data_IF_368190785610
#
_entry.id   IF_368190785610
#
_cell.length_a   1.000
_cell.length_b   1.000
_cell.length_c   1.000
_cell.angle_alpha   90.00
_cell.angle_beta   90.00
_cell.angle_gamma   90.00
#
_symmetry.space_group_name_H-M   'P 1'
#
loop_
_entity.id
_entity.type
_entity.pdbx_description
1 polymer ?
#
# COMPACT_ATOMS: atom_id res chain seq x y z
N UNK A 1 59.93 28.52 -19.27
CA UNK A 1 60.30 27.47 -18.60
C UNK A 1 59.84 26.32 -19.92
N UNK A 2 60.92 25.20 -20.26
CA UNK A 2 60.40 23.96 -20.85
C UNK A 2 60.12 23.30 -19.64
N UNK A 3 59.45 22.02 -20.31
CA UNK A 3 59.30 20.81 -21.04
C UNK A 3 57.66 19.94 -21.01
N UNK A 4 56.83 19.94 -21.94
CA UNK A 4 57.16 18.51 -22.35
C UNK A 4 57.14 17.33 -21.84
N UNK A 5 56.00 16.12 -21.95
CA UNK A 5 55.79 15.10 -23.12
C UNK A 5 54.58 14.34 -22.87
N UNK A 6 54.18 13.56 -23.60
CA UNK A 6 54.50 13.36 -25.56
C UNK A 6 53.78 11.85 -25.96
N UNK A 7 53.16 11.93 -27.35
CA UNK A 7 52.66 10.42 -27.96
C UNK A 7 52.30 9.61 -27.60
N UNK A 8 51.38 8.84 -28.70
CA UNK A 8 51.63 8.73 -30.02
C UNK A 8 50.48 7.89 -30.95
N UNK A 9 50.55 7.71 -31.88
CA UNK A 9 49.69 6.97 -33.09
C UNK A 9 48.88 6.15 -33.04
N UNK A 10 48.23 6.39 -34.53
CA UNK A 10 47.42 4.96 -34.96
C UNK A 10 47.09 3.87 -34.73
N UNK A 11 46.32 3.02 -34.59
CA UNK A 11 45.97 1.57 -35.48
C UNK A 11 44.72 1.04 -36.15
N UNK A 12 44.50 0.94 -36.78
CA UNK A 12 43.33 0.31 -37.73
C UNK A 12 42.91 -1.36 -37.87
N UNK A 13 42.04 -2.02 -37.24
CA UNK A 13 41.59 -2.93 -37.63
C UNK A 13 40.28 -3.23 -38.22
N UNK A 14 40.22 -3.98 -39.02
CA UNK A 14 39.05 -4.30 -39.57
C UNK A 14 39.23 -5.82 -39.35
N UNK A 15 38.11 -6.62 -38.71
CA UNK A 15 38.02 -8.03 -38.60
C UNK A 15 36.70 -8.40 -38.80
N UNK A 16 36.34 -8.90 -39.75
CA UNK A 16 35.07 -9.46 -40.46
C UNK A 16 34.96 -11.45 -39.54
N UNK A 17 34.12 -11.84 -39.14
CA UNK A 17 34.51 -13.08 -38.56
C UNK A 17 33.14 -13.81 -37.62
N UNK A 18 31.98 -14.26 -38.50
CA UNK A 18 31.28 -15.43 -38.76
C UNK A 18 30.25 -15.61 -37.43
N UNK A 19 28.85 -16.30 -37.95
CA UNK A 19 27.59 -16.82 -37.05
C UNK A 19 28.30 -17.48 -35.92
N UNK A 20 27.58 -17.82 -35.30
CA UNK A 20 26.06 -18.46 -35.30
C UNK A 20 25.17 -18.38 -34.00
N UNK A 21 23.71 -19.00 -34.94
CA UNK A 21 22.55 -19.13 -34.05
C UNK A 21 22.34 -19.04 -32.83
N UNK A 22 21.02 -18.71 -32.18
CA UNK A 22 20.47 -19.45 -31.17
C UNK A 22 19.37 -18.83 -31.15
N UNK A 23 18.29 -18.93 -31.65
CA UNK A 23 16.32 -18.23 -31.80
C UNK A 23 16.23 -19.66 -30.73
N UNK A 24 15.64 -19.44 -29.57
CA UNK A 24 15.29 -20.06 -28.88
C UNK A 24 14.13 -19.68 -27.76
N UNK A 25 13.27 -19.99 -28.48
CA UNK A 25 12.20 -20.13 -27.98
C UNK A 25 11.65 -19.97 -26.20
N UNK A 26 11.05 -18.57 -25.57
CA UNK A 26 10.93 -18.25 -24.79
C UNK A 26 9.43 -18.14 -24.71
N UNK A 27 8.27 -17.75 -25.51
CA UNK A 27 6.89 -17.97 -25.36
C UNK A 27 6.19 -19.37 -25.93
N UNK A 28 5.54 -19.50 -24.79
CA UNK A 28 4.33 -20.74 -24.27
C UNK A 28 4.65 -20.95 -22.92
N UNK A 29 4.49 -20.71 -22.30
CA UNK A 29 3.60 -20.88 -20.48
C UNK A 29 3.10 -20.13 -19.64
N UNK A 30 2.31 -18.93 -20.47
CA UNK A 30 1.23 -18.06 -19.65
C UNK A 30 -0.37 -17.88 -20.20
N UNK A 31 -0.73 -19.12 -20.19
CA UNK A 31 -2.36 -19.67 -20.07
C UNK A 31 -2.57 -20.77 -19.27
N UNK A 32 -3.99 -19.95 -18.13
CA UNK A 32 -4.24 -21.17 -17.21
C UNK A 32 -3.24 -20.63 -15.67
N UNK A 33 -3.83 -19.71 -14.75
CA UNK A 33 -4.85 -19.83 -14.27
C UNK A 33 -5.34 -18.45 -13.68
N UNK A 34 -6.66 -18.32 -13.74
CA UNK A 34 -7.41 -16.88 -13.72
C UNK A 34 -8.68 -17.06 -12.06
N UNK A 35 -7.65 -17.91 -11.36
CA UNK A 35 -9.11 -17.91 -10.15
C UNK A 35 -7.88 -17.46 -8.89
N UNK A 36 -7.67 -15.93 -8.84
CA UNK A 36 -6.97 -15.75 -7.45
C UNK A 36 -8.50 -14.90 -6.83
N UNK A 37 -8.75 -15.71 -6.11
CA UNK A 37 -9.58 -15.46 -4.93
C UNK A 37 -8.84 -15.83 -3.99
N UNK A 38 -8.75 -14.88 -3.39
CA UNK A 38 -7.49 -14.91 -1.92
C UNK A 38 -8.21 -15.03 -1.06
N UNK A 39 -9.16 -16.00 -0.82
CA UNK A 39 -9.62 -16.13 0.54
C UNK A 39 -8.25 -17.16 1.48
N UNK A 40 -7.76 -16.45 2.47
CA UNK A 40 -7.03 -16.94 3.38
C UNK A 40 -8.48 -18.44 4.07
N UNK A 41 -7.36 -19.16 3.91
CA UNK A 41 -8.08 -20.86 4.13
C UNK A 41 -8.51 -20.68 5.12
N UNK A 42 -9.75 -20.27 5.62
CA UNK A 42 -10.70 -20.60 6.76
C UNK A 42 -10.63 -22.23 6.33
N UNK A 43 -10.71 -22.65 8.17
CA UNK A 43 -10.29 -24.15 8.14
C UNK A 43 -11.23 -25.34 7.43
N UNK A 44 -12.28 -24.97 6.33
CA UNK A 44 -13.47 -25.59 5.51
C UNK A 44 -12.37 -26.65 4.75
N UNK A 45 -11.38 -26.56 4.50
CA UNK A 45 -10.29 -27.28 3.63
C UNK A 45 -10.15 -28.83 4.80
N UNK A 46 -10.41 -28.84 6.08
CA UNK A 46 -10.11 -30.05 7.23
C UNK A 46 -10.98 -30.59 7.44
N UNK A 47 -12.06 -30.23 7.15
CA UNK A 47 -13.27 -30.69 7.48
C UNK A 47 -13.46 -32.40 7.29
N UNK A 48 -12.66 -32.55 6.73
CA UNK A 48 -12.95 -34.02 6.38
C UNK A 48 -12.11 -35.34 6.69
N UNK A 49 -11.05 -34.51 7.02
CA UNK A 49 -9.67 -35.29 7.91
C UNK A 49 -10.22 -36.06 9.13
N UNK A 50 -9.82 -37.66 9.54
CA UNK A 50 -10.77 -37.75 10.42
C UNK A 50 -9.82 -37.12 11.62
N UNK A 51 -10.42 -37.40 12.30
CA UNK A 51 -9.94 -36.19 14.14
C UNK A 51 -8.68 -36.65 14.60
N UNK A 52 -8.74 -38.51 14.52
CA UNK A 52 -7.16 -38.90 15.09
C UNK A 52 -5.85 -38.58 14.29
N UNK A 53 -6.01 -37.94 13.36
CA UNK A 53 -4.86 -37.46 12.66
C UNK A 53 -4.28 -35.67 12.43
N UNK A 54 -5.51 -34.91 13.41
CA UNK A 54 -5.40 -33.57 13.15
C UNK A 54 -3.92 -33.41 14.40
N UNK A 55 -3.02 -32.52 14.00
CA UNK A 55 -1.60 -32.52 14.35
C UNK A 55 -2.43 -31.51 15.66
N UNK A 56 -1.93 -31.10 16.74
CA UNK A 56 -2.31 -30.68 17.91
C UNK A 56 -2.31 -28.71 17.88
N UNK A 57 -3.06 -28.66 16.63
CA UNK A 57 -2.59 -26.89 16.07
C UNK A 57 -3.32 -26.07 17.44
N UNK A 58 -2.20 -25.39 18.23
CA UNK A 58 -2.52 -24.65 18.99
C UNK A 58 -3.09 -23.79 18.02
N UNK A 59 -4.42 -23.22 17.99
CA UNK A 59 -4.78 -22.04 17.33
C UNK A 59 -4.29 -20.26 17.10
N UNK A 60 -3.01 -20.17 15.34
CA UNK A 60 -2.96 -19.54 15.83
C UNK A 60 -3.22 -17.76 16.59
N UNK A 61 -2.16 -17.70 17.60
CA UNK A 61 -2.21 -16.90 18.31
C UNK A 61 -2.66 -15.44 17.68
N UNK A 62 -3.82 -14.78 17.77
CA UNK A 62 -3.92 -13.99 16.91
C UNK A 62 -3.50 -12.51 16.95
N UNK A 63 -2.06 -12.23 16.34
CA UNK A 63 -0.77 -11.53 16.43
C UNK A 63 -1.74 -9.92 16.57
N UNK A 64 -1.93 -9.28 17.33
CA UNK A 64 -2.60 -8.30 18.12
C UNK A 64 -1.69 -7.07 17.44
N UNK A 65 -2.48 -6.26 16.51
CA UNK A 65 -1.95 -4.79 15.70
C UNK A 65 -0.44 -4.35 17.05
N UNK A 66 -1.31 -4.21 18.52
CA UNK A 66 -0.08 -3.57 18.68
C UNK A 66 1.23 -4.09 19.45
N UNK A 67 1.07 -5.37 19.08
CA UNK A 67 2.56 -6.22 18.69
C UNK A 67 3.34 -5.84 17.84
N UNK A 68 2.95 -5.92 16.23
CA UNK A 68 3.44 -5.43 14.95
C UNK A 68 3.55 -4.03 15.55
N UNK A 69 2.66 -2.91 15.68
CA UNK A 69 3.52 -1.55 15.90
C UNK A 69 4.08 -1.72 16.87
N UNK A 70 4.32 -2.05 17.83
CA UNK A 70 5.72 -1.67 19.15
C UNK A 70 7.26 -2.33 18.56
N UNK A 71 6.89 -3.76 17.76
CA UNK A 71 8.12 -4.01 17.59
C UNK A 71 8.66 -4.33 16.22
N UNK A 72 8.04 -3.72 15.18
CA UNK A 72 8.34 -3.67 13.75
C UNK A 72 8.35 -2.32 12.69
N UNK A 73 7.40 -2.07 13.94
CA UNK A 73 6.81 -0.38 12.98
C UNK A 73 7.37 1.02 13.74
N UNK A 74 7.08 1.28 14.75
CA UNK A 74 7.43 2.25 16.65
C UNK A 74 8.73 2.11 17.11
N UNK A 75 9.21 0.73 17.43
CA UNK A 75 10.39 0.49 17.85
C UNK A 75 11.16 -0.71 17.28
N UNK A 76 12.46 -0.63 16.76
CA UNK A 76 12.67 -1.85 16.12
C UNK A 76 12.82 -2.58 17.26
N UNK A 77 12.25 -3.85 17.02
CA UNK A 77 13.01 -5.06 18.35
C UNK A 77 14.16 -5.69 17.78
N UNK A 78 15.80 -5.23 18.28
CA UNK A 78 16.34 -5.94 17.71
C UNK A 78 16.71 -7.02 17.72
N UNK A 79 16.29 -7.93 19.14
CA UNK A 79 16.18 -9.34 19.51
C UNK A 79 15.67 -9.93 18.70
N UNK A 80 14.45 -9.64 18.13
CA UNK A 80 13.86 -10.36 17.47
C UNK A 80 14.23 -10.62 15.94
N UNK A 81 14.95 -9.02 15.72
CA UNK A 81 16.10 -9.90 14.29
C UNK A 81 16.60 -10.17 13.85
N UNK A 82 17.74 -10.38 15.39
CA UNK A 82 18.95 -11.68 15.52
C UNK A 82 17.74 -13.20 15.73
N UNK A 83 16.93 -13.43 16.27
CA UNK A 83 15.69 -14.70 15.63
C UNK A 83 14.76 -14.00 14.47
N UNK A 84 15.41 -13.80 13.40
CA UNK A 84 14.99 -13.64 12.15
C UNK A 84 13.69 -14.56 11.71
N UNK A 85 13.62 -15.86 12.24
CA UNK A 85 12.50 -16.59 12.09
C UNK A 85 11.20 -16.50 12.84
N UNK A 86 11.51 -16.32 14.49
CA UNK A 86 10.37 -15.24 14.42
C UNK A 86 10.00 -14.15 14.18
N UNK A 87 10.98 -13.06 13.80
CA UNK A 87 10.67 -11.56 13.39
C UNK A 87 9.40 -12.20 11.94
N UNK A 88 9.71 -13.13 11.50
CA UNK A 88 9.08 -13.38 10.31
C UNK A 88 7.83 -14.03 10.67
N UNK A 89 7.67 -14.76 12.06
CA UNK A 89 6.35 -15.28 11.83
C UNK A 89 5.66 -14.31 12.47
N UNK A 90 5.80 -13.19 13.21
CA UNK A 90 5.45 -11.95 13.77
C UNK A 90 4.75 -10.90 13.22
N UNK A 91 5.24 -11.20 11.55
CA UNK A 91 4.31 -10.34 10.43
C UNK A 91 3.71 -11.44 9.66
N UNK A 92 3.49 -12.59 9.85
CA UNK A 92 2.89 -13.34 9.39
C UNK A 92 3.12 -13.88 8.00
N UNK A 93 4.76 -13.99 7.89
CA UNK A 93 5.87 -14.74 7.00
C UNK A 93 6.78 -15.80 7.70
N UNK A 94 6.15 -16.15 8.54
CA UNK A 94 7.17 -17.78 9.23
C UNK A 94 7.36 -18.74 8.15
N UNK A 95 6.12 -18.88 7.23
CA UNK A 95 6.34 -20.46 6.57
C UNK A 95 7.39 -19.93 5.49
N UNK A 96 8.09 -18.56 5.27
CA UNK A 96 9.42 -18.59 4.78
C UNK A 96 10.86 -18.52 5.33
N UNK A 97 10.58 -18.75 6.62
CA UNK A 97 11.91 -18.68 7.41
C UNK A 97 13.19 -19.71 7.18
N UNK A 98 12.34 -20.89 6.53
CA UNK A 98 13.79 -21.50 6.13
C UNK A 98 14.52 -21.20 4.97
N UNK A 99 14.02 -20.42 4.61
CA UNK A 99 14.84 -19.53 2.70
C UNK A 99 15.82 -18.85 3.00
N UNK A 100 15.86 -18.40 5.04
CA UNK A 100 16.93 -17.35 5.53
C UNK A 100 17.75 -18.28 6.27
N UNK A 101 17.56 -19.67 5.88
CA UNK A 101 18.53 -20.14 6.84
C UNK A 101 19.95 -20.04 6.46
N UNK A 102 20.92 -19.89 7.40
CA UNK A 102 22.20 -19.41 7.14
C UNK A 102 22.79 -18.00 6.42
N UNK A 103 21.32 -17.05 6.63
CA UNK A 103 21.75 -15.40 6.32
C UNK A 103 21.54 -14.85 7.34
N UNK A 104 22.44 -13.65 7.66
CA UNK A 104 22.35 -12.90 8.32
C UNK A 104 21.19 -12.03 8.32
N UNK A 105 21.10 -11.85 9.49
CA UNK A 105 19.93 -10.47 9.02
C UNK A 105 20.40 -8.77 8.44
N UNK A 106 21.71 -8.88 8.76
CA UNK A 106 22.30 -7.43 8.11
C UNK A 106 22.53 -7.75 6.84
N UNK A 107 22.49 -8.84 6.23
CA UNK A 107 22.50 -8.88 4.63
C UNK A 107 20.83 -9.03 4.10
N UNK A 108 20.09 -9.67 4.92
CA UNK A 108 18.34 -9.59 4.52
C UNK A 108 18.09 -8.22 4.41
N UNK A 109 18.17 -7.15 5.51
CA UNK A 109 17.59 -5.82 5.10
C UNK A 109 18.24 -5.20 4.19
N UNK A 110 18.82 -5.88 3.33
CA UNK A 110 19.04 -4.87 2.03
C UNK A 110 18.85 -5.72 0.67
N UNK A 111 18.58 -6.44 1.14
CA UNK A 111 17.69 -7.58 -0.09
C UNK A 111 16.77 -6.82 -1.08
N UNK A 112 16.57 -7.05 -2.11
CA UNK A 112 15.78 -6.44 -3.47
C UNK A 112 14.75 -7.51 -3.78
N UNK A 113 13.63 -6.83 -4.46
CA UNK A 113 13.03 -8.24 -5.04
C UNK A 113 12.98 -9.52 -5.59
N UNK A 114 14.69 -9.13 -6.57
CA UNK A 114 14.95 -10.12 -7.28
C UNK A 114 15.74 -10.76 -6.06
N UNK A 115 16.26 -11.01 -5.10
CA UNK A 115 16.84 -11.61 -4.64
C UNK A 115 15.92 -12.43 -3.16
N UNK A 116 14.66 -11.70 -3.22
CA UNK A 116 13.92 -12.36 -2.74
C UNK A 116 13.05 -13.62 -3.21
N UNK A 117 13.02 -13.25 -4.92
CA UNK A 117 12.29 -13.77 -5.74
C UNK A 117 13.55 -15.35 -5.93
N UNK A 118 14.39 -14.94 -5.93
CA UNK A 118 15.78 -16.16 -6.12
C UNK A 118 15.79 -17.19 -5.16
N UNK A 119 15.36 -16.66 -3.98
CA UNK A 119 15.03 -17.69 -2.40
C UNK A 119 13.61 -18.59 -2.51
N UNK A 120 13.03 -18.19 -3.65
CA UNK A 120 11.92 -18.65 -4.05
C UNK A 120 10.48 -18.28 -2.98
N UNK A 121 10.89 -16.74 -2.85
CA UNK A 121 9.06 -15.87 -2.29
C UNK A 121 8.58 -15.63 -4.04
N UNK A 122 7.67 -16.71 -4.06
CA UNK A 122 7.47 -16.07 -5.74
C UNK A 122 6.08 -15.48 -5.77
N UNK A 123 4.97 -15.40 -4.22
CA UNK A 123 4.31 -14.69 -3.44
C UNK A 123 4.54 -12.60 -4.02
N UNK A 124 4.42 -12.19 -5.01
CA UNK A 124 4.60 -10.70 -4.68
C UNK A 124 4.18 -10.28 -3.81
N UNK A 125 2.73 -10.65 -3.31
CA UNK A 125 2.29 -10.07 -2.07
C UNK A 125 3.45 -10.28 -0.68
N UNK A 126 4.00 -11.30 -0.62
CA UNK A 126 5.06 -11.69 0.37
C UNK A 126 6.15 -10.72 0.22
N UNK A 127 6.40 -10.78 -1.04
CA UNK A 127 7.91 -9.97 -1.31
C UNK A 127 7.72 -8.66 -1.12
N UNK A 128 6.38 -8.14 -1.39
CA UNK A 128 6.01 -6.78 -0.85
C UNK A 128 6.11 -6.51 0.64
N UNK A 129 4.78 -6.93 1.11
CA UNK A 129 4.78 -7.09 2.87
C UNK A 129 6.27 -6.96 3.70
N UNK A 130 6.89 -8.10 3.32
CA UNK A 130 8.53 -8.25 3.38
C UNK A 130 9.36 -7.42 3.63
N UNK A 131 9.41 -6.74 1.98
CA UNK A 131 10.49 -5.20 1.77
C UNK A 131 9.89 -4.18 2.63
N UNK A 132 8.72 -4.08 2.87
CA UNK A 132 8.21 -2.86 3.42
C UNK A 132 8.51 -2.95 5.38
N UNK A 133 8.27 -4.20 5.94
CA UNK A 133 8.71 -4.30 7.17
C UNK A 133 10.21 -4.21 7.12
N UNK A 134 11.21 -4.90 6.28
CA UNK A 134 12.57 -4.92 5.78
C UNK A 134 13.30 -3.19 5.83
N UNK A 135 12.48 -2.26 4.91
CA UNK A 135 12.31 -0.86 5.18
C UNK A 135 12.24 -0.37 6.20
N UNK A 136 11.31 -0.47 7.02
CA UNK A 136 11.26 -0.26 8.47
C UNK A 136 12.06 -0.52 9.37
N UNK A 137 12.49 -1.83 9.51
CA UNK A 137 13.87 -2.22 10.44
C UNK A 137 15.38 -1.27 9.39
N UNK A 138 15.05 -1.26 8.55
CA UNK A 138 16.51 -0.27 7.95
C UNK A 138 16.33 1.39 8.28
N UNK A 139 15.15 2.02 8.57
CA UNK A 139 15.15 3.35 8.84
C UNK A 139 15.31 3.21 9.77
N UNK A 140 14.52 2.79 11.17
CA UNK A 140 14.71 2.64 12.28
C UNK A 140 16.49 2.26 12.42
N UNK A 141 17.20 1.65 11.85
CA UNK A 141 19.05 1.44 12.34
C UNK A 141 19.48 2.76 12.02
N UNK A 142 19.17 3.31 10.60
CA UNK A 142 19.79 4.45 10.09
C UNK A 142 19.35 5.42 11.25
N UNK A 143 18.04 5.36 12.23
CA UNK A 143 18.00 6.26 13.09
C UNK A 143 18.08 5.97 14.34
N UNK A 144 19.32 5.19 14.60
CA UNK A 144 19.65 4.98 16.03
C UNK A 144 18.81 3.87 17.08
N UNK A 145 18.10 3.36 16.11
CA UNK A 145 16.64 2.24 16.68
C UNK A 145 15.82 2.65 16.05
N UNK A 146 14.61 4.24 16.11
CA UNK A 146 14.00 5.05 16.42
C UNK A 146 13.20 5.01 15.05
N UNK A 147 11.91 4.57 14.89
CA UNK A 147 11.22 4.68 13.86
C UNK A 147 10.41 5.89 13.39
N UNK A 148 10.57 6.64 11.92
CA UNK A 148 10.36 7.71 11.85
C UNK A 148 8.51 7.51 11.60
N UNK A 149 7.85 6.15 12.32
CA UNK A 149 6.63 6.43 12.02
C UNK A 149 5.99 5.97 13.62
N UNK A 150 5.77 6.77 14.52
CA UNK A 150 5.46 7.18 15.58
C UNK A 150 3.61 7.75 16.27
N UNK A 151 2.93 6.86 16.08
CA UNK A 151 1.05 6.74 16.20
C UNK A 151 0.22 7.78 16.81
N UNK A 152 1.65 7.87 18.09
CA UNK A 152 0.84 8.85 19.44
C UNK A 152 1.62 10.26 18.65
N UNK A 153 2.72 10.12 18.50
CA UNK A 153 2.91 11.47 17.64
C UNK A 153 2.30 12.13 16.79
N UNK A 154 1.94 11.32 15.64
CA UNK A 154 1.54 12.12 14.89
C UNK A 154 -0.07 12.44 15.11
N UNK A 155 -0.45 12.43 16.11
CA UNK A 155 -1.26 13.44 16.88
C UNK A 155 -1.01 14.76 16.93
N UNK A 156 0.37 14.95 17.19
CA UNK A 156 1.10 16.50 17.27
C UNK A 156 1.53 16.46 15.78
N UNK A 157 1.06 16.26 15.04
CA UNK A 157 1.69 16.81 13.41
C UNK A 157 3.10 17.79 13.34
N UNK A 158 3.03 18.69 14.05
CA UNK A 158 4.12 19.72 14.09
C UNK A 158 5.49 19.07 14.59
N UNK A 159 5.28 18.11 15.74
CA UNK A 159 6.12 17.51 16.65
C UNK A 159 6.90 16.40 16.03
N UNK A 160 5.68 15.93 15.35
CA UNK A 160 6.42 14.64 14.40
C UNK A 160 6.96 14.94 13.22
N UNK A 161 6.49 16.15 12.25
CA UNK A 161 7.35 16.47 11.66
C UNK A 161 8.80 17.33 12.10
N UNK A 162 9.25 17.24 13.29
CA UNK A 162 10.36 18.03 13.49
C UNK A 162 11.13 16.86 13.97
N UNK A 163 10.50 15.65 14.75
CA UNK A 163 11.01 14.40 14.99
C UNK A 163 11.85 13.63 13.25
N UNK A 164 11.52 14.13 12.26
CA UNK A 164 11.71 13.60 10.92
C UNK A 164 12.84 14.79 10.41
N UNK A 165 12.87 15.58 10.51
CA UNK A 165 13.56 16.50 10.17
C UNK A 165 12.56 17.54 9.33
N UNK A 166 11.59 17.82 9.06
CA UNK A 166 10.71 18.96 8.68
C UNK A 166 10.02 19.84 9.36
N UNK A 167 10.55 19.83 10.58
CA UNK A 167 9.68 20.70 11.41
C UNK A 167 9.18 22.59 10.79
N UNK A 168 10.48 22.88 10.01
CA UNK A 168 10.12 24.20 9.15
C UNK A 168 8.87 24.01 8.63
N UNK A 169 8.50 23.02 8.04
CA UNK A 169 7.43 23.06 7.49
C UNK A 169 5.68 22.85 7.99
N UNK A 170 6.17 22.77 9.51
CA UNK A 170 4.81 22.51 10.49
C UNK A 170 3.82 23.84 9.99
N UNK A 171 4.29 25.00 9.99
CA UNK A 171 2.96 26.43 9.83
C UNK A 171 2.52 25.85 8.49
N UNK A 172 2.76 25.01 7.50
CA UNK A 172 2.17 25.04 6.17
C UNK A 172 1.11 24.20 6.34
N UNK A 173 1.10 23.22 7.14
CA UNK A 173 -0.30 22.44 7.33
C UNK A 173 -1.04 22.79 8.94
N UNK A 174 -1.15 24.13 8.94
CA UNK A 174 -1.62 24.44 10.50
C UNK A 174 -3.21 24.42 9.90
N UNK A 175 -4.01 23.44 10.79
CA UNK A 175 -5.61 23.65 10.71
C UNK A 175 -5.76 22.42 10.19
N UNK A 176 -5.03 21.48 9.73
CA UNK A 176 -5.58 20.41 9.01
C UNK A 176 -4.77 19.08 9.58
N UNK A 177 -5.79 17.83 9.93
CA UNK A 177 -5.78 16.46 9.96
C UNK A 177 -4.61 16.03 9.66
N UNK A 178 -3.68 14.94 10.46
CA UNK A 178 -2.85 13.93 10.06
C UNK A 178 -3.21 12.97 8.46
N UNK A 179 -4.48 12.80 8.75
CA UNK A 179 -5.08 11.80 7.77
C UNK A 179 -5.35 12.65 6.53
N UNK A 180 -5.31 13.63 6.70
CA UNK A 180 -5.46 14.70 5.36
C UNK A 180 -4.13 15.02 4.66
N UNK A 181 -3.53 15.21 5.50
CA UNK A 181 -1.85 15.36 5.33
C UNK A 181 -1.23 14.54 4.37
N UNK A 182 -1.59 12.83 4.98
CA UNK A 182 -0.96 11.87 4.33
C UNK A 182 -1.33 11.38 2.84
N UNK A 183 -2.58 12.08 2.78
CA UNK A 183 -2.93 11.32 1.58
C UNK A 183 -2.38 12.81 0.46
N UNK A 184 -2.10 13.74 0.75
CA UNK A 184 -1.99 15.29 0.29
C UNK A 184 -0.38 14.17 -1.18
N UNK A 185 -0.65 14.73 -2.51
CA UNK A 185 0.29 14.87 -3.44
C UNK A 185 0.92 16.06 -3.54
N UNK A 186 1.76 16.14 -4.81
CA UNK A 186 3.18 16.78 -4.58
C UNK A 186 3.05 18.00 -5.10
N UNK A 187 1.51 18.60 -5.48
CA UNK A 187 0.45 19.16 -6.31
C UNK A 187 0.07 20.18 -5.29
N UNK A 188 -0.62 19.15 -3.85
CA UNK A 188 -1.02 20.24 -2.82
C UNK A 188 0.19 20.47 -2.05
N UNK A 189 1.58 19.75 -1.81
CA UNK A 189 2.44 20.22 -1.19
C UNK A 189 3.24 21.40 -1.69
N UNK A 190 3.38 21.60 -2.94
CA UNK A 190 3.55 22.56 -3.66
C UNK A 190 2.69 23.72 -3.50
N UNK A 191 1.04 23.56 -3.50
CA UNK A 191 0.03 24.41 -3.28
C UNK A 191 0.47 25.44 -1.97
N UNK A 192 0.85 24.22 -0.66
CA UNK A 192 0.72 25.08 0.60
C UNK A 192 2.11 25.43 0.88
N UNK A 193 2.99 25.78 0.02
CA UNK A 193 4.49 26.39 -0.65
C UNK A 193 5.19 25.22 -0.27
N UNK A 194 5.33 24.23 -0.15
CA UNK A 194 6.63 23.50 -0.38
C UNK A 194 7.17 22.91 -1.88
N UNK A 195 7.90 24.25 -2.19
CA UNK A 195 8.53 24.50 -3.09
C UNK A 195 9.58 23.44 -3.28
N UNK A 196 10.36 23.12 -2.21
CA UNK A 196 11.51 22.26 -2.50
C UNK A 196 11.14 20.85 -3.22
N UNK A 197 11.60 20.18 -4.20
CA UNK A 197 10.90 19.04 -4.88
C UNK A 197 11.64 18.26 -4.38
N UNK A 198 12.81 18.07 -3.43
CA UNK A 198 13.45 16.96 -2.83
C UNK A 198 12.61 16.78 -1.31
N UNK A 199 12.45 17.45 -0.88
CA UNK A 199 11.48 17.91 0.25
C UNK A 199 10.52 17.12 0.52
N UNK A 200 9.74 17.82 -0.97
CA UNK A 200 8.21 16.90 -1.33
C UNK A 200 8.25 15.64 -1.47
N UNK A 201 9.59 15.19 -2.23
CA UNK A 201 9.97 13.95 -1.95
C UNK A 201 9.98 12.70 -1.06
N UNK A 202 10.30 13.54 -0.08
CA UNK A 202 10.71 12.87 1.08
C UNK A 202 9.69 13.11 2.03
N UNK A 203 8.69 14.05 2.40
CA UNK A 203 7.37 14.05 2.72
C UNK A 203 6.54 12.80 2.08
N UNK A 204 6.40 12.99 1.21
CA UNK A 204 5.38 11.83 0.08
C UNK A 204 6.25 10.34 0.46
N UNK A 205 7.38 9.82 0.96
CA UNK A 205 8.08 8.70 1.59
C UNK A 205 7.33 8.16 2.75
N UNK A 206 7.43 9.44 3.53
CA UNK A 206 6.72 9.62 4.96
C UNK A 206 5.70 8.96 4.89
N UNK A 207 4.56 10.05 4.30
CA UNK A 207 3.34 9.41 4.04
C UNK A 207 2.96 8.23 3.32
N UNK A 208 3.53 7.74 2.51
CA UNK A 208 3.52 6.59 1.59
C UNK A 208 3.63 5.53 3.09
N UNK A 209 4.70 5.64 3.67
CA UNK A 209 5.20 4.36 4.88
C UNK A 209 4.47 4.60 6.07
N UNK A 210 3.54 5.98 6.41
CA UNK A 210 2.29 6.21 7.19
C UNK A 210 1.05 5.33 6.90
N UNK A 211 0.38 5.52 5.36
CA UNK A 211 -0.32 4.76 5.07
C UNK A 211 -0.17 3.30 4.60
N UNK A 212 0.82 2.79 4.42
CA UNK A 212 1.16 1.06 4.27
C UNK A 212 1.04 0.52 5.96
N UNK A 213 1.80 1.31 6.84
CA UNK A 213 0.80 1.13 8.49
C UNK A 213 0.11 1.04 8.50
N UNK A 214 -0.96 1.80 8.49
CA UNK A 214 -2.41 2.51 8.57
C UNK A 214 -3.18 0.86 7.92
N UNK A 215 -2.71 0.66 6.88
CA UNK A 215 -3.18 -0.32 6.00
C UNK A 215 -3.05 -2.07 6.47
N UNK A 216 -1.64 -1.91 7.00
CA UNK A 216 -1.33 -3.11 8.33
C UNK A 216 -2.36 -3.30 9.13
N UNK A 217 -2.42 -1.86 10.12
CA UNK A 217 -3.34 -1.93 11.15
C UNK A 217 -4.78 -2.92 10.59
N UNK A 218 -5.48 -2.58 9.52
CA UNK A 218 -6.72 -3.17 9.01
C UNK A 218 -6.52 -3.95 8.91
N UNK A 219 -5.27 -4.29 7.95
CA UNK A 219 -5.26 -6.39 8.10
C UNK A 219 -5.23 -7.10 9.31
N UNK A 220 -4.63 -6.50 10.17
CA UNK A 220 -4.14 -7.18 11.29
C UNK A 220 -4.95 -6.82 12.72
N UNK A 221 -5.65 -5.75 12.83
CA UNK A 221 -7.12 -5.68 13.15
C UNK A 221 -8.21 -6.73 12.99
N UNK A 222 -8.06 -7.21 11.93
CA UNK A 222 -9.30 -8.08 11.13
C UNK A 222 -10.18 -7.11 10.26
N UNK A 223 -9.93 -5.26 10.41
CA UNK A 223 -11.48 -4.32 10.56
C UNK A 223 -12.06 -4.44 9.08
N UNK A 224 -13.44 -4.88 9.94
CA UNK A 224 -14.51 -5.25 9.77
C UNK A 224 -14.75 -3.26 9.43
N UNK A 225 -14.11 -2.66 8.51
CA UNK A 225 -14.24 -1.04 8.76
C UNK A 225 -15.63 -0.58 8.52
N UNK A 226 -16.08 -0.15 9.43
CA UNK A 226 -17.50 -0.34 10.25
C UNK A 226 -18.59 0.63 9.02
N UNK A 227 -19.42 -0.68 8.69
CA UNK A 227 -20.22 0.40 7.71
C UNK A 227 -20.74 1.13 8.10
N UNK A 228 -20.67 2.37 6.86
CA UNK A 228 -20.83 3.65 6.71
C UNK A 228 -22.21 3.93 7.54
N UNK A 229 -22.30 5.03 8.44
CA UNK A 229 -23.06 5.77 9.15
C UNK A 229 -24.66 6.33 8.04
N UNK A 230 -25.01 5.44 7.58
CA UNK A 230 -25.96 5.61 6.15
C UNK A 230 -26.52 7.28 7.06
N UNK A 231 -26.92 7.65 8.11
CA UNK A 231 -27.66 9.12 8.48
C UNK A 231 -26.85 9.97 8.03
N UNK A 232 -25.23 9.61 8.52
CA UNK A 232 -24.19 10.73 7.75
C UNK A 232 -23.59 10.71 6.18
N UNK A 233 -24.29 9.62 5.82
CA UNK A 233 -24.60 9.72 4.23
C UNK A 233 -25.45 10.69 3.69
N UNK A 234 -26.89 10.50 4.62
CA UNK A 234 -27.69 11.92 4.19
C UNK A 234 -27.22 12.90 4.22
N UNK A 235 -26.01 13.06 5.29
CA UNK A 235 -25.57 14.73 4.99
C UNK A 235 -24.53 14.81 4.65
N UNK A 236 -24.42 15.00 3.27
CA UNK A 236 -22.93 15.44 2.52
C UNK A 236 -22.36 15.86 3.23
N UNK A 237 -22.46 17.16 3.00
CA UNK A 237 -20.83 17.80 4.19
C UNK A 237 -20.26 17.08 5.03
N UNK A 238 -20.97 16.86 6.16
CA UNK A 238 -20.63 16.06 6.96
C UNK A 238 -20.00 14.78 6.52
N UNK A 239 -20.47 13.76 5.84
CA UNK A 239 -20.07 12.39 5.20
C UNK A 239 -18.40 12.80 4.77
N UNK A 240 -18.72 13.91 3.93
CA UNK A 240 -17.42 14.52 2.98
C UNK A 240 -16.24 15.04 3.70
N UNK A 241 -16.80 15.38 5.23
CA UNK A 241 -15.75 16.20 6.10
C UNK A 241 -14.77 14.65 6.81
N UNK A 242 -16.13 13.78 7.06
CA UNK A 242 -15.23 12.35 7.88
C UNK A 242 -14.67 11.67 6.78
N UNK A 243 -14.28 11.47 5.47
CA UNK A 243 -13.56 11.57 4.81
C UNK A 243 -12.16 12.16 4.18
N UNK A 244 -12.67 13.52 4.94
CA UNK A 244 -11.29 14.13 4.31
C UNK A 244 -11.30 15.38 3.25
N UNK A 245 -12.63 15.02 3.10
CA UNK A 245 -12.40 16.21 1.68
C UNK A 245 -13.53 17.02 1.43
N UNK A 246 -13.61 17.62 2.59
CA UNK A 246 -15.06 18.77 3.17
C UNK A 246 -14.89 19.84 1.37
N UNK A 247 -13.62 20.41 0.88
CA UNK A 247 -13.54 21.32 -0.25
C UNK A 247 -14.56 20.83 -1.45
N UNK A 248 -14.97 19.19 -1.64
CA UNK A 248 -15.37 19.18 -2.69
C UNK A 248 -16.86 18.97 -2.20
N UNK A 249 -17.71 19.38 -1.06
CA UNK A 249 -18.75 19.68 -0.99
C UNK A 249 -19.57 20.51 -2.00
N UNK A 250 -19.37 21.39 -2.43
CA UNK A 250 -19.93 22.64 -3.38
C UNK A 250 -20.76 21.62 -4.63
N UNK A 251 -19.44 20.70 -5.43
CA UNK A 251 -19.56 20.01 -5.85
C UNK A 251 -20.98 18.88 -6.12
N UNK A 252 -21.13 18.38 -4.96
CA UNK A 252 -22.30 17.45 -4.76
C UNK A 252 -23.48 18.08 -4.42
N UNK A 253 -23.58 19.34 -4.08
CA UNK A 253 -24.83 19.88 -3.06
C UNK A 253 -26.05 19.39 -4.01
N UNK A 254 -26.72 19.15 -3.18
CA UNK A 254 -28.75 18.64 -3.75
C UNK A 254 -28.45 17.40 -4.18
N UNK A 255 -27.23 16.57 -4.29
CA UNK A 255 -27.20 15.27 -5.16
C UNK A 255 -27.75 13.99 -3.54
N UNK A 256 -28.53 13.19 -3.76
CA UNK A 256 -28.61 12.35 -2.71
C UNK A 256 -27.35 11.03 -2.81
N UNK A 257 -26.83 10.66 -1.26
CA UNK A 257 -25.71 10.11 -1.62
C UNK A 257 -25.68 8.83 -2.96
N UNK A 258 -26.77 7.68 -3.12
CA UNK A 258 -27.35 7.21 -3.41
C UNK A 258 -26.60 7.22 -5.02
N UNK A 259 -27.06 8.16 -5.56
CA UNK A 259 -26.75 8.78 -7.15
C UNK A 259 -24.97 9.56 -7.28
N UNK A 260 -24.46 10.12 -5.92
CA UNK A 260 -23.20 9.94 -6.28
C UNK A 260 -22.17 8.77 -5.96
N UNK A 261 -22.60 8.07 -5.21
CA UNK A 261 -22.17 6.31 -4.99
C UNK A 261 -21.97 5.85 -6.40
N UNK A 262 -22.87 6.28 -7.56
CA UNK A 262 -22.61 5.58 -8.87
C UNK A 262 -22.56 6.01 -9.80
N UNK A 263 -21.21 7.53 -9.27
CA UNK A 263 -20.41 8.15 -10.59
C UNK A 263 -19.57 7.23 -10.94
N UNK A 264 -18.63 7.34 -11.92
CA UNK A 264 -17.62 6.40 -12.79
C UNK A 264 -16.89 7.65 -12.75
N UNK A 265 -15.62 8.14 -13.05
CA UNK A 265 -14.30 8.92 -13.57
C UNK A 265 -14.94 9.98 -14.39
N UNK A 266 -15.29 9.76 -15.56
CA UNK A 266 -16.13 10.91 -16.17
C UNK A 266 -17.13 11.67 -15.58
N UNK A 267 -17.89 11.17 -14.97
CA UNK A 267 -18.94 11.76 -14.53
C UNK A 267 -18.08 12.91 -13.03
N UNK A 268 -17.34 12.54 -12.49
CA UNK A 268 -16.36 13.30 -11.73
C UNK A 268 -15.57 13.83 -12.40
N UNK A 269 -15.17 13.78 -13.76
CA UNK A 269 -14.20 14.65 -14.29
C UNK A 269 -15.48 16.17 -14.49
N UNK A 270 -16.46 15.66 -15.21
CA UNK A 270 -17.73 16.55 -15.38
C UNK A 270 -17.99 17.48 -14.82
N UNK A 271 -17.97 17.26 -13.35
CA UNK A 271 -18.33 17.41 -12.05
C UNK A 271 -16.89 18.48 -11.48
N UNK A 272 -15.82 19.00 -12.57
CA UNK A 272 -14.67 20.10 -12.28
C UNK A 272 -13.39 18.84 -11.68
N UNK A 273 -13.62 17.83 -11.01
CA UNK A 273 -12.57 16.93 -10.26
C UNK A 273 -11.51 16.46 -11.24
N UNK A 274 -10.87 17.28 -11.74
CA UNK A 274 -9.81 17.02 -13.23
C UNK A 274 -8.82 16.20 -11.97
N UNK A 275 -8.09 16.20 -10.58
CA UNK A 275 -7.19 15.34 -10.34
C UNK A 275 -7.40 13.95 -10.03
N UNK A 276 -6.70 13.30 -10.58
CA UNK A 276 -6.83 11.73 -11.14
C UNK A 276 -7.15 10.98 -9.84
N UNK A 277 -6.01 11.28 -8.36
CA UNK A 277 -5.85 10.37 -7.45
C UNK A 277 -7.00 11.52 -6.90
N UNK A 278 -7.26 12.10 -6.60
CA UNK A 278 -8.75 12.45 -5.59
C UNK A 278 -10.13 11.54 -5.71
N UNK A 279 -10.24 11.39 -7.72
CA UNK A 279 -11.33 10.57 -7.91
C UNK A 279 -10.86 9.11 -7.67
N UNK A 280 -9.92 9.11 -7.40
CA UNK A 280 -9.81 7.22 -6.91
C UNK A 280 -9.66 7.28 -5.69
N UNK A 281 -9.59 8.03 -4.68
CA UNK A 281 -9.91 7.92 -3.75
C UNK A 281 -11.25 8.42 -2.94
N UNK A 282 -12.25 9.07 -3.97
CA UNK A 282 -13.71 8.96 -3.71
C UNK A 282 -14.20 7.63 -4.67
N UNK A 283 -13.62 7.00 -5.74
CA UNK A 283 -13.96 5.63 -6.23
C UNK A 283 -13.57 5.15 -5.38
N UNK A 284 -12.78 4.73 -4.80
CA UNK A 284 -13.05 3.78 -3.65
C UNK A 284 -13.43 3.96 -2.53
N UNK A 285 -13.89 4.77 -1.69
CA UNK A 285 -14.87 5.01 -0.62
C UNK A 285 -16.15 5.10 -1.48
N UNK A 286 -16.65 5.40 -2.76
CA UNK A 286 -17.83 5.02 -3.40
C UNK A 286 -18.33 3.35 -3.13
N UNK A 287 -16.95 3.01 -3.70
CA UNK A 287 -17.08 1.45 -4.02
C UNK A 287 -17.48 0.66 -1.81
N UNK A 288 -16.42 1.13 -1.36
CA UNK A 288 -16.59 0.71 0.40
C UNK A 288 -18.26 1.05 0.55
N UNK A 289 -19.24 2.21 0.26
CA UNK A 289 -20.58 2.10 0.76
C UNK A 289 -20.95 1.17 -0.21
N UNK A 290 -20.91 1.16 -1.68
CA UNK A 290 -21.38 -0.20 -2.43
C UNK A 290 -21.87 -1.40 -1.69
N UNK A 291 -20.31 -1.52 -0.95
CA UNK A 291 -20.07 -2.91 -0.57
C UNK A 291 -20.95 -3.71 1.07
N UNK A 292 -21.08 -2.24 1.30
CA UNK A 292 -21.62 -2.50 2.88
C UNK A 292 -23.03 -2.27 2.62
N UNK A 293 -23.53 -1.75 1.55
CA UNK A 293 -25.00 -1.66 1.26
C UNK A 293 -25.48 -2.91 0.75
N UNK A 294 -24.49 -3.26 -0.25
CA UNK A 294 -24.89 -4.70 -0.76
C UNK A 294 -24.60 -5.75 0.39
N UNK A 295 -24.00 -5.78 1.24
CA UNK A 295 -23.81 -6.92 2.34
C UNK A 295 -25.03 -6.62 3.28
N UNK A 296 -25.44 -5.91 3.41
CA UNK A 296 -26.79 -5.19 3.96
C UNK A 296 -27.87 -6.04 3.27
N UNK A 297 -28.39 -6.13 1.95
CA UNK A 297 -29.31 -6.12 1.49
C UNK A 297 -28.83 -7.69 0.75
N UNK A 298 -28.26 -8.35 1.12
CA UNK A 298 -27.63 -9.61 0.84
C UNK A 298 -27.18 -9.58 -0.98
N UNK A 299 -26.77 -8.67 -1.37
CA UNK A 299 -26.25 -8.35 -2.76
C UNK A 299 -24.54 -8.67 -2.79
N UNK A 300 -24.63 -9.82 -3.74
CA UNK A 300 -23.11 -10.03 -4.51
C UNK A 300 -22.71 -8.77 -4.97
N UNK A 301 -21.66 -8.12 -4.79
CA UNK A 301 -21.30 -7.11 -5.61
C UNK A 301 -19.49 -7.82 -5.72
N UNK A 302 -19.12 -7.46 -7.02
CA UNK A 302 -17.57 -8.34 -7.41
C UNK A 302 -16.57 -7.83 -6.62
N UNK A 303 -15.32 -7.72 -6.99
CA UNK A 303 -14.26 -7.08 -5.90
C UNK A 303 -13.75 -5.67 -7.18
N UNK A 304 -13.29 -4.63 -6.11
CA UNK A 304 -13.03 -3.70 -6.78
C UNK A 304 -11.78 -3.97 -7.51
N UNK A 305 -11.62 -3.77 -8.88
CA UNK A 305 -10.78 -3.91 -9.81
C UNK A 305 -10.67 -2.34 -10.74
N UNK A 306 -9.56 -1.67 -10.73
CA UNK A 306 -8.89 -0.69 -11.09
C UNK A 306 -9.06 -1.12 -12.96
N UNK A 307 -8.69 -2.08 -13.03
CA UNK A 307 -8.62 -2.39 -14.77
C UNK A 307 -10.20 -2.43 -15.67
N UNK A 308 -10.94 -2.94 -14.47
CA UNK A 308 -12.72 -3.19 -14.96
C UNK A 308 -12.97 -1.53 -14.88
N UNK A 309 -12.51 -0.39 -14.15
CA UNK A 309 -13.47 0.77 -13.52
C UNK A 309 -12.50 1.30 -14.90
N UNK A 310 -11.17 1.25 -15.94
CA UNK A 310 -10.72 1.81 -17.22
C UNK A 310 -11.72 0.92 -18.59
N UNK A 311 -11.80 -0.30 -18.23
CA UNK A 311 -12.06 -0.79 -18.84
C UNK A 311 -13.95 -0.17 -19.22
N UNK A 312 -14.30 0.09 -18.13
CA UNK A 312 -16.11 0.39 -18.01
C UNK A 312 -16.45 1.94 -18.32
N UNK A 313 -15.20 2.41 -18.90
CA UNK A 313 -15.42 3.91 -19.62
C UNK A 313 -16.68 3.73 -21.10
N UNK A 314 -16.69 2.47 -21.02
CA UNK A 314 -18.11 2.36 -22.04
C UNK A 314 -18.74 0.93 -21.28
N UNK A 315 -20.04 0.85 -20.47
CA UNK A 315 -20.29 0.16 -19.74
C UNK A 315 -21.80 -0.39 -19.97
N UNK A 316 -22.58 -1.28 -20.20
CA UNK A 316 -24.20 -1.53 -20.75
C UNK A 316 -24.83 -0.88 -19.28
N UNK A 317 -26.19 -0.43 -19.41
CA UNK A 317 -27.25 -0.25 -18.56
C UNK A 317 -27.27 -1.80 -17.82
N UNK A 318 -26.47 -1.45 -16.61
CA UNK A 318 -26.88 -2.18 -15.32
C UNK A 318 -28.93 -1.14 -14.96
N UNK A 319 -29.97 -1.92 -15.18
CA UNK A 319 -31.07 -1.57 -15.06
C UNK A 319 -30.73 -0.94 -14.16
N UNK A 320 -31.19 0.02 -13.41
CA UNK A 320 -31.71 1.20 -12.02
C UNK A 320 -33.13 0.03 -11.74
N UNK A 321 -32.86 -0.68 -10.65
CA UNK A 321 -33.40 -1.51 -9.72
C UNK A 321 -33.05 -0.22 -8.73
N UNK A 322 -34.64 0.33 -8.36
CA UNK A 322 -35.28 0.85 -7.69
C UNK A 322 -34.77 0.43 -6.22
N UNK A 323 -33.35 0.98 -5.55
CA UNK A 323 -33.56 0.73 -4.00
C UNK A 323 -34.29 1.27 -3.01
N UNK A 324 -35.35 0.89 -3.19
CA UNK A 324 -36.00 1.55 -1.91
C UNK A 324 -35.38 0.79 -0.75
N UNK A 325 -35.06 1.76 0.12
CA UNK A 325 -34.44 1.65 1.41
C UNK A 325 -35.71 2.50 1.88
#
# INVERSE_FOLDING_TARGET
>A
MIPRYALKTLAAFKTNGIRTTNLRLKNISRLINSQNTIIYPSSRFFSNLPDEIKPNESKPVAISFDYIRKNYIENLNTELLEDFSKWLDGIGLGKHAPKFEGKSWKRIIHMRYEDMEDIGIDSAYDRHTLRRYLNYARKALENGGVSPINFELLKDFPAWLESVGFGNYAPNFANRQYQEIIEMMYEDLEALGIRNKGDRHALRRYFDDIRAALADKRRIEGDIIPPPDYALLENIPAWFESIGMKSLVPLFLGKRWQDIVEMNHDDLIKLGIGNKNLRYSLMRNFWFVKRCVAKDTGQEIPPFSIKVIKERGTQPNYKRSNMNL
#
